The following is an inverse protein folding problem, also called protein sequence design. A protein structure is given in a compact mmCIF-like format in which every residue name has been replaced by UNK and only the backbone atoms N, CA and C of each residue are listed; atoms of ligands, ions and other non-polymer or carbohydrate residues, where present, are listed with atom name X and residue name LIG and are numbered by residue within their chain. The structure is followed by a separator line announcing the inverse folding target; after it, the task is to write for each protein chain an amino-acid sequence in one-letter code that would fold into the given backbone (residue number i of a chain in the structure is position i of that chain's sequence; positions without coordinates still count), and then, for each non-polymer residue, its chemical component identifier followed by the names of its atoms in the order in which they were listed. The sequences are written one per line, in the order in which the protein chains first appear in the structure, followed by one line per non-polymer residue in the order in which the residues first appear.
data_IF_091174073589
#
_entry.id   IF_091174073589
#
_cell.length_a   1.000
_cell.length_b   1.000
_cell.length_c   1.000
_cell.angle_alpha   90.00
_cell.angle_beta   90.00
_cell.angle_gamma   90.00
#
_symmetry.space_group_name_H-M   'P 1'
#
loop_
_entity.id
_entity.type
_entity.pdbx_description
1 polymer ?
#
# COMPACT_ATOMS: atom_id res chain seq x y z
N UNK A 1 13.78 -4.91 9.99
CA UNK A 1 13.42 -3.89 8.85
C UNK A 1 12.49 -3.45 8.99
N UNK A 2 12.55 -1.87 8.51
CA UNK A 2 11.18 -1.28 8.77
C UNK A 2 10.76 -0.48 7.72
N UNK A 3 9.41 0.28 7.48
CA UNK A 3 9.24 0.99 5.99
C UNK A 3 9.77 1.98 6.48
N UNK A 4 10.53 2.18 5.92
CA UNK A 4 11.25 3.90 5.19
C UNK A 4 10.28 4.46 3.97
N UNK A 5 10.11 5.96 3.51
CA UNK A 5 9.27 6.94 3.34
C UNK A 5 10.78 6.99 1.84
N UNK A 6 10.45 6.84 0.87
CA UNK A 6 10.90 7.02 -0.14
C UNK A 6 11.22 8.88 -0.74
N UNK A 7 12.19 9.13 -0.68
CA UNK A 7 13.09 10.74 -0.52
C UNK A 7 12.60 11.17 -1.76
N UNK A 8 12.05 10.62 -2.91
CA UNK A 8 11.82 10.60 -4.58
C UNK A 8 10.65 9.57 -4.59
N UNK A 9 8.96 9.83 -5.21
CA UNK A 9 7.85 9.18 -5.31
C UNK A 9 7.59 8.57 -6.51
N UNK A 10 7.05 7.45 -6.48
CA UNK A 10 7.03 6.68 -7.98
C UNK A 10 5.09 6.67 -7.58
N UNK A 11 4.65 7.55 -8.47
CA UNK A 11 3.32 7.39 -8.82
C UNK A 11 2.80 5.98 -10.14
N UNK A 12 3.03 4.97 -9.50
CA UNK A 12 2.29 3.94 -10.73
C UNK A 12 0.86 3.87 -10.66
N UNK A 13 0.26 4.54 -11.36
CA UNK A 13 -0.68 3.87 -12.06
C UNK A 13 -1.22 2.87 -12.63
N UNK A 14 -1.42 1.61 -12.12
CA UNK A 14 -1.72 0.20 -12.48
C UNK A 14 -3.30 0.09 -13.29
N UNK A 15 -2.56 0.39 -14.80
CA UNK A 15 -3.37 -0.59 -16.21
C UNK A 15 -3.40 -1.61 -16.17
N UNK A 16 -3.54 -2.56 -15.41
CA UNK A 16 -3.66 -3.90 -15.17
C UNK A 16 -4.49 -3.76 -16.55
N UNK A 17 -4.13 -4.19 -17.52
CA UNK A 17 -5.64 -5.20 -18.39
C UNK A 17 -6.43 -5.19 -18.67
N UNK A 18 -7.32 -4.51 -19.92
CA UNK A 18 -8.29 -5.05 -20.19
C UNK A 18 -9.86 -4.37 -19.80
N UNK A 19 -9.68 -3.06 -19.92
CA UNK A 19 -10.69 -2.14 -20.12
C UNK A 19 -11.58 -2.08 -21.41
N UNK A 20 -12.56 -2.88 -21.11
CA UNK A 20 -13.24 -2.79 -22.90
C UNK A 20 -14.55 -2.25 -22.46
N UNK A 21 -14.52 -1.46 -23.10
CA UNK A 21 -16.01 -0.06 -22.53
C UNK A 21 -16.91 -0.76 -23.89
N UNK A 22 -18.15 -1.47 -23.52
CA UNK A 22 -19.28 -1.57 -24.54
C UNK A 22 -20.03 -0.57 -23.87
N UNK A 23 -20.95 0.28 -25.30
CA UNK A 23 -21.96 0.85 -24.99
C UNK A 23 -22.61 0.45 -25.95
N UNK A 24 -23.95 0.72 -25.68
CA UNK A 24 -24.90 0.41 -26.10
C UNK A 24 -25.33 0.77 -27.84
N UNK A 25 -24.35 1.38 -28.28
CA UNK A 25 -24.17 2.21 -29.49
C UNK A 25 -22.88 1.81 -30.67
N UNK A 26 -22.41 1.10 -30.09
CA UNK A 26 -20.99 0.14 -30.16
C UNK A 26 -19.91 0.64 -29.46
N UNK A 27 -18.73 -1.22 -30.19
CA UNK A 27 -17.87 -0.89 -29.49
C UNK A 27 -16.45 0.07 -29.71
N UNK A 28 -16.04 0.90 -28.99
CA UNK A 28 -14.88 1.42 -28.99
C UNK A 28 -13.56 1.06 -28.19
N UNK A 29 -13.19 0.45 -28.92
CA UNK A 29 -11.84 -0.28 -28.16
C UNK A 29 -10.40 1.07 -28.28
N UNK A 30 -10.10 1.00 -27.13
CA UNK A 30 -9.02 2.20 -26.30
C UNK A 30 -7.85 1.11 -26.79
N UNK A 31 -7.08 0.83 -27.53
CA UNK A 31 -6.18 -0.10 -27.22
C UNK A 31 -5.10 0.94 -26.99
N UNK A 32 -5.05 1.08 -25.58
CA UNK A 32 -3.55 1.74 -24.88
C UNK A 32 -2.71 1.28 -24.85
N UNK A 33 -2.09 1.41 -25.91
CA UNK A 33 -0.55 -0.20 -25.79
C UNK A 33 0.70 0.59 -25.37
N UNK A 34 0.57 1.60 -24.50
CA UNK A 34 1.18 1.91 -23.18
C UNK A 34 0.82 3.12 -22.95
N UNK A 35 0.74 3.08 -21.48
CA UNK A 35 0.63 4.22 -20.41
C UNK A 35 2.03 4.42 -20.10
N UNK A 36 2.22 5.53 -20.22
CA UNK A 36 4.34 5.86 -19.36
C UNK A 36 3.56 7.34 -18.79
N UNK A 37 3.07 7.42 -17.80
CA UNK A 37 2.94 8.71 -17.62
C UNK A 37 3.90 8.67 -16.39
N UNK A 38 5.14 9.41 -16.04
CA UNK A 38 6.13 9.86 -15.10
C UNK A 38 5.57 11.18 -15.04
N UNK A 39 4.46 11.12 -14.19
CA UNK A 39 4.44 12.75 -13.67
C UNK A 39 4.52 12.84 -12.46
N UNK A 40 6.10 13.43 -12.31
CA UNK A 40 6.84 13.52 -11.21
C UNK A 40 6.64 15.25 -10.37
N UNK A 41 5.37 14.69 -9.82
CA UNK A 41 4.61 15.95 -8.93
C UNK A 41 5.23 15.79 -7.27
N UNK A 42 5.51 17.16 -6.80
CA UNK A 42 5.90 17.33 -5.25
C UNK A 42 4.73 17.74 -4.99
N UNK A 43 4.10 16.07 -4.00
CA UNK A 43 2.77 16.21 -3.22
C UNK A 43 3.59 16.49 -2.07
N UNK A 44 3.35 17.62 -1.54
CA UNK A 44 3.92 18.00 -0.19
C UNK A 44 2.59 17.28 0.50
N UNK A 45 2.88 16.10 0.97
CA UNK A 45 2.10 15.94 1.68
C UNK A 45 3.18 15.98 3.71
N UNK A 46 2.44 16.56 4.68
CA UNK A 46 3.24 16.62 5.68
C UNK A 46 3.58 14.83 6.09
N UNK A 47 4.43 14.81 6.58
CA UNK A 47 4.91 13.33 7.55
C UNK A 47 3.84 13.08 8.32
N UNK A 48 3.59 12.18 8.33
CA UNK A 48 2.34 11.12 8.86
C UNK A 48 2.72 10.67 10.32
N UNK A 49 2.67 11.49 11.18
CA UNK A 49 3.11 10.85 12.86
C UNK A 49 1.89 9.97 13.03
N UNK A 50 2.01 8.97 13.31
CA UNK A 50 1.19 8.18 13.99
C UNK A 50 1.04 8.22 15.70
N UNK A 51 -0.10 7.33 15.71
CA UNK A 51 -0.32 6.88 17.37
C UNK A 51 1.04 6.10 17.68
N UNK A 52 1.69 6.36 18.64
CA UNK A 52 2.41 5.68 19.31
C UNK A 52 1.24 4.54 20.17
N UNK A 53 2.00 3.15 19.66
CA UNK A 53 1.84 2.24 20.51
C UNK A 53 2.31 2.34 22.37
N UNK A 54 1.14 2.24 23.39
CA UNK A 54 1.21 2.45 24.57
C UNK A 54 2.42 1.19 25.09
N UNK A 55 2.93 0.64 24.61
CA UNK A 55 3.72 -0.57 24.69
C UNK A 55 4.74 -0.93 23.37
N UNK A 56 6.04 -1.91 24.16
CA UNK A 56 6.39 -2.12 23.00
C UNK A 56 5.87 -3.74 22.29
N UNK A 57 6.23 -3.96 21.29
CA UNK A 57 5.78 -5.33 20.43
C UNK A 57 6.80 -5.99 19.89
N UNK A 58 6.81 -7.18 20.30
CA UNK A 58 8.37 -8.07 20.22
C UNK A 58 7.85 -9.44 19.50
N UNK A 59 6.89 -9.60 19.12
CA UNK A 59 6.66 -10.97 18.66
C UNK A 59 7.75 -11.84 17.59
N UNK A 60 7.69 -13.49 17.89
CA UNK A 60 8.81 -13.83 17.41
C UNK A 60 8.03 -14.01 16.07
N UNK A 61 9.47 -14.12 15.38
CA UNK A 61 8.88 -15.04 13.66
C UNK A 61 8.34 -16.27 13.85
N UNK A 62 7.21 -16.13 13.17
CA UNK A 62 6.83 -17.62 12.41
C UNK A 62 7.55 -18.56 12.00
N UNK A 63 7.67 -20.62 12.15
CA UNK A 63 7.83 -21.15 11.23
C UNK A 63 7.27 -21.05 10.12
N UNK A 64 7.98 -20.66 8.71
CA UNK A 64 7.21 -20.46 7.67
C UNK A 64 6.86 -21.83 6.70
N UNK A 65 5.90 -21.92 6.59
CA UNK A 65 5.26 -23.08 5.80
C UNK A 65 5.48 -23.26 4.40
N UNK A 66 6.04 -22.23 3.66
CA UNK A 66 6.44 -21.90 2.49
C UNK A 66 6.47 -20.90 2.13
N UNK A 67 6.88 -20.50 0.35
CA UNK A 67 6.67 -18.71 0.32
C UNK A 67 8.36 -18.16 0.71
N UNK A 68 9.12 -18.90 1.16
CA UNK A 68 10.45 -18.13 1.84
C UNK A 68 10.95 -17.27 0.12
N UNK A 69 10.76 -18.14 -0.79
CA UNK A 69 11.37 -17.12 -2.05
C UNK A 69 10.67 -16.02 -2.39
N UNK A 70 9.20 -16.34 -2.09
CA UNK A 70 8.32 -15.01 -2.55
C UNK A 70 8.62 -13.98 -1.50
N UNK A 71 8.80 -14.19 -0.33
CA UNK A 71 9.58 -13.20 0.89
C UNK A 71 10.45 -12.64 0.21
N UNK A 72 11.64 -13.41 -0.19
CA UNK A 72 12.26 -13.22 -0.40
C UNK A 72 12.67 -11.77 -1.66
N UNK A 73 11.81 -12.12 -2.49
CA UNK A 73 11.66 -11.36 -4.25
C UNK A 73 10.74 -10.37 -3.81
N UNK A 74 9.84 -10.66 -2.73
CA UNK A 74 9.04 -9.10 -2.66
C UNK A 74 10.20 -7.60 -1.61
N UNK A 75 10.85 -8.15 -0.85
CA UNK A 75 11.90 -7.75 0.11
C UNK A 75 12.85 -7.41 -0.70
N UNK A 76 13.23 -8.01 -1.71
CA UNK A 76 14.17 -7.75 -2.61
C UNK A 76 14.26 -6.22 -3.40
N UNK A 77 12.63 -6.58 -3.61
CA UNK A 77 11.84 -5.59 -4.60
C UNK A 77 11.80 -4.13 -3.53
N UNK A 78 11.26 -4.45 -2.57
CA UNK A 78 11.16 -3.51 -1.43
C UNK A 78 12.22 -2.71 -0.81
N UNK A 79 13.48 -3.19 -0.90
CA UNK A 79 14.84 -2.90 -0.47
C UNK A 79 15.18 -1.92 -1.59
N UNK A 80 15.42 -2.43 -3.12
CA UNK A 80 15.79 -1.76 -4.12
C UNK A 80 15.25 -0.05 -4.44
N UNK A 81 13.58 0.04 -4.05
CA UNK A 81 13.05 1.25 -3.99
C UNK A 81 13.10 2.09 -2.02
N UNK A 82 13.88 1.39 -1.86
CA UNK A 82 14.18 2.02 -0.65
C UNK A 82 12.80 2.30 -0.09
N UNK A 83 11.58 1.50 -0.06
CA UNK A 83 10.51 1.07 1.02
C UNK A 83 10.86 0.83 2.47
N UNK A 84 11.83 -0.54 2.63
CA UNK A 84 12.08 -0.92 3.25
C UNK A 84 13.82 -0.86 3.56
N UNK A 85 14.07 -0.75 4.95
CA UNK A 85 15.38 -0.82 5.19
C UNK A 85 15.89 -1.56 6.55
N UNK A 86 17.12 -1.95 6.49
CA UNK A 86 17.80 -2.26 7.30
C UNK A 86 18.04 -1.34 8.65
N UNK A 87 17.10 -1.88 10.39
CA UNK A 87 17.31 -1.48 11.38
C UNK A 87 17.83 -2.30 12.52
N UNK A 88 18.24 -1.99 13.68
CA UNK A 88 17.76 -2.85 14.89
C UNK A 88 16.79 -1.41 15.51
N UNK A 89 15.81 -2.59 15.82
CA UNK A 89 14.41 -1.53 16.45
C UNK A 89 13.83 -3.21 17.67
N UNK A 90 13.84 -2.03 18.90
CA UNK A 90 12.82 -3.11 19.78
C UNK A 90 11.91 -3.59 19.66
N UNK A 91 11.14 -3.46 18.35
CA UNK A 91 9.93 -3.62 17.93
C UNK A 91 9.86 -4.91 16.93
N UNK A 92 9.29 -6.24 16.55
CA UNK A 92 9.28 -7.24 15.93
C UNK A 92 7.67 -7.54 15.44
N UNK A 93 7.17 -7.40 14.26
CA UNK A 93 6.35 -8.36 14.04
C UNK A 93 6.54 -9.30 13.05
N UNK A 94 5.62 -10.38 12.77
CA UNK A 94 6.23 -12.00 12.19
C UNK A 94 5.83 -11.62 10.59
N UNK A 95 6.48 -11.83 9.79
CA UNK A 95 6.01 -12.04 8.28
C UNK A 95 5.44 -13.77 8.47
N UNK A 96 4.33 -13.20 7.25
CA UNK A 96 3.27 -14.45 7.23
C UNK A 96 3.01 -14.78 5.56
N UNK A 97 3.47 -16.00 4.92
CA UNK A 97 3.41 -15.86 3.50
C UNK A 97 1.86 -16.58 3.00
N UNK A 98 0.98 -15.48 1.97
CA UNK A 98 -0.34 -15.88 1.56
C UNK A 98 -0.29 -16.55 0.57
N UNK A 99 -0.22 -18.23 -0.01
CA UNK A 99 -0.86 -18.45 -1.04
C UNK A 99 -2.17 -17.99 -1.94
N UNK A 100 -2.17 -17.17 -3.09
CA UNK A 100 -2.71 -16.65 -3.68
C UNK A 100 -3.11 -17.94 -4.60
N UNK A 101 -4.43 -17.85 -5.22
CA UNK A 101 -5.38 -18.66 -6.11
C UNK A 101 -4.81 -18.96 -7.41
N UNK A 102 -3.79 -18.23 -7.64
CA UNK A 102 -2.81 -17.92 -9.18
C UNK A 102 -1.66 -18.97 -8.96
N UNK A 103 -1.38 -19.42 -7.41
CA UNK A 103 -0.11 -20.42 -6.80
C UNK A 103 0.51 -19.56 -6.80
N UNK A 104 0.61 -17.95 -6.31
CA UNK A 104 2.26 -17.39 -6.39
C UNK A 104 1.95 -16.87 -4.54
N UNK A 105 3.28 -16.38 -4.06
CA UNK A 105 3.39 -16.36 -2.72
C UNK A 105 3.18 -14.90 -2.40
N UNK A 106 2.07 -14.39 -1.92
CA UNK A 106 2.21 -12.59 -1.06
C UNK A 106 3.04 -12.92 0.63
N UNK A 107 3.98 -11.96 0.54
CA UNK A 107 4.59 -11.81 2.00
C UNK A 107 3.20 -10.80 2.38
N UNK A 108 3.08 -10.63 3.59
CA UNK A 108 2.19 -9.90 4.46
C UNK A 108 3.11 -9.81 5.54
N UNK A 109 2.87 -8.57 6.45
CA UNK A 109 3.05 -8.69 7.89
C UNK A 109 2.16 -8.72 8.40
N UNK A 110 2.60 -9.23 9.80
CA UNK A 110 1.37 -9.41 10.77
C UNK A 110 1.21 -8.52 12.34
N UNK A 111 0.52 -6.98 12.15
CA UNK A 111 0.50 -6.13 13.06
C UNK A 111 -0.65 -6.09 13.83
N UNK A 112 -1.04 -7.40 13.84
CA UNK A 112 -2.62 -8.48 15.24
C UNK A 112 -2.07 -7.15 16.63
N UNK A 113 -0.65 -7.68 16.87
CA UNK A 113 -0.27 -7.22 18.03
C UNK A 113 -0.49 -5.80 18.55
N UNK A 114 0.43 -5.15 17.29
CA UNK A 114 0.88 -3.88 17.12
C UNK A 114 -0.30 -2.78 17.20
N UNK A 115 -1.47 -3.29 16.57
CA UNK A 115 -2.50 -2.42 15.68
C UNK A 115 -3.92 -2.33 17.46
N UNK A 116 -3.47 -3.73 18.44
CA UNK A 116 -4.25 -3.78 19.47
C UNK A 116 -3.61 -2.91 20.70
N UNK A 117 -2.34 -2.49 20.61
CA UNK A 117 -2.04 -1.77 21.40
C UNK A 117 -1.59 -0.24 20.87
N UNK A 118 -1.77 0.18 19.39
CA UNK A 118 -2.12 1.29 19.20
C UNK A 118 -3.29 1.81 19.35
N UNK A 119 -3.39 2.95 20.00
CA UNK A 119 -4.77 3.84 19.91
C UNK A 119 -5.23 4.16 18.40
N UNK A 120 -6.16 3.82 18.05
CA UNK A 120 -7.11 3.90 16.86
C UNK A 120 -7.04 5.70 16.28
N UNK A 121 -6.74 5.35 14.80
CA UNK A 121 -6.29 6.84 14.60
C UNK A 121 -7.69 6.65 13.80
N UNK A 122 -8.48 7.70 13.95
CA UNK A 122 -10.05 8.68 13.79
C UNK A 122 -9.58 8.95 12.21
N UNK A 123 -9.28 8.38 11.65
CA UNK A 123 -9.65 8.67 10.11
C UNK A 123 -10.43 8.83 9.74
N UNK A 124 -11.37 10.17 9.03
CA UNK A 124 -12.35 10.44 8.41
C UNK A 124 -12.97 9.78 7.21
N UNK A 125 -12.91 8.59 7.52
CA UNK A 125 -12.81 7.76 5.93
C UNK A 125 -14.66 7.62 5.44
N UNK A 126 -15.04 8.80 4.70
CA UNK A 126 -16.71 9.20 4.14
C UNK A 126 -17.52 7.78 3.70
N UNK A 127 -18.83 7.51 4.41
CA UNK A 127 -19.56 6.39 4.25
C UNK A 127 -19.13 6.88 2.80
N UNK A 128 -19.80 5.69 1.91
CA UNK A 128 -20.32 4.84 0.67
C UNK A 128 -21.07 5.76 0.22
N UNK A 129 -22.40 6.13 1.02
CA UNK A 129 -23.51 7.23 0.94
C UNK A 129 -23.21 8.02 0.69
N UNK A 130 -22.57 8.67 1.77
CA UNK A 130 -22.19 10.66 1.39
C UNK A 130 -20.76 10.78 0.29
N UNK A 131 -20.39 9.79 -0.06
CA UNK A 131 -19.88 9.84 -1.40
C UNK A 131 -20.16 9.70 -2.47
N UNK A 132 -21.32 8.50 -2.34
CA UNK A 132 -22.26 8.31 -4.05
C UNK A 132 -23.13 9.66 -3.65
N UNK A 133 -23.23 10.63 -2.83
CA UNK A 133 -24.38 11.44 -3.24
C UNK A 133 -23.61 12.86 -3.63
N UNK A 134 -22.15 12.96 -3.02
CA UNK A 134 -21.60 14.40 -3.64
C UNK A 134 -20.81 13.94 -5.20
N UNK A 135 -20.99 12.50 -5.43
CA UNK A 135 -19.98 12.14 -6.41
C UNK A 135 -21.71 12.20 -7.52
N UNK A 136 -22.57 12.03 -7.44
CA UNK A 136 -24.11 11.87 -8.00
C UNK A 136 -23.92 13.37 -8.65
N UNK A 137 -23.68 14.59 -7.54
CA UNK A 137 -24.05 15.73 -7.86
C UNK A 137 -22.68 16.56 -8.86
N UNK A 138 -21.96 16.12 -8.73
CA UNK A 138 -20.53 16.41 -9.04
C UNK A 138 -20.18 16.19 -10.68
N UNK A 139 -20.78 14.17 -10.76
CA UNK A 139 -20.53 13.54 -11.95
C UNK A 139 -21.32 14.35 -13.07
N UNK A 140 -20.23 14.89 -14.34
CA UNK A 140 -20.55 15.11 -15.31
C UNK A 140 -21.11 13.60 -16.36
N UNK A 141 -21.37 14.47 -17.85
CA UNK A 141 -22.09 13.46 -18.99
C UNK A 141 -21.17 12.07 -19.06
N UNK A 142 -19.46 12.39 -18.11
CA UNK A 142 -18.51 11.32 -18.89
C UNK A 142 -17.63 11.42 -16.71
N UNK A 143 -17.26 10.09 -17.01
CA UNK A 143 -16.07 10.01 -15.52
C UNK A 143 -15.35 8.85 -15.90
N UNK A 144 -13.81 8.87 -15.05
CA UNK A 144 -13.06 7.82 -15.53
C UNK A 144 -12.59 7.08 -13.81
N UNK A 145 -12.30 6.14 -13.37
CA UNK A 145 -11.96 6.12 -12.86
C UNK A 145 -10.75 5.37 -12.73
N UNK A 146 -9.62 5.67 -12.09
CA UNK A 146 -8.47 5.53 -11.70
C UNK A 146 -8.44 4.53 -10.21
N UNK A 147 -7.65 3.36 -10.44
CA UNK A 147 -7.47 2.39 -9.40
C UNK A 147 -5.90 3.03 -9.47
N UNK A 148 -5.75 3.53 -7.85
CA UNK A 148 -4.42 3.11 -7.42
C UNK A 148 -3.71 2.11 -6.63
N UNK A 149 -2.43 1.52 -7.17
CA UNK A 149 -1.68 0.29 -6.52
C UNK A 149 -0.95 0.91 -5.52
N UNK A 150 -0.80 0.10 -4.70
CA UNK A 150 -0.27 0.42 -3.28
C UNK A 150 0.28 1.94 -2.73
N UNK A 151 -0.77 2.85 -2.71
CA UNK A 151 -0.96 4.44 -2.51
C UNK A 151 -0.58 4.44 -1.48
N UNK A 152 -0.65 3.42 0.03
CA UNK A 152 0.30 3.44 1.06
C UNK A 152 1.67 3.71 1.08
N UNK A 153 2.72 3.23 -0.04
CA UNK A 153 3.74 3.49 -0.32
C UNK A 153 4.03 4.84 -0.52
N UNK A 154 3.45 5.91 -1.28
CA UNK A 154 3.73 7.48 -1.14
C UNK A 154 3.47 8.02 -0.08
N UNK A 155 3.00 7.47 1.07
CA UNK A 155 3.14 8.36 2.29
C UNK A 155 4.06 8.46 3.17
N UNK A 156 4.88 9.08 3.19
CA UNK A 156 5.84 9.33 4.29
C UNK A 156 5.66 9.77 5.80
N UNK A 157 5.97 8.43 6.38
CA UNK A 157 5.74 8.22 8.29
C UNK A 157 6.92 8.81 8.88
N UNK A 158 6.84 9.60 9.86
CA UNK A 158 7.94 10.47 10.61
C UNK A 158 8.74 9.33 10.83
N UNK A 159 9.88 10.04 11.29
CA UNK A 159 11.58 9.08 11.95
C UNK A 159 10.65 8.31 13.11
N UNK A 160 10.29 9.42 13.95
CA UNK A 160 9.70 8.23 15.68
C UNK A 160 9.40 7.57 15.14
N UNK A 161 7.86 7.56 14.02
CA UNK A 161 7.00 6.27 14.23
C UNK A 161 7.58 5.12 13.58
N UNK A 162 8.62 5.02 12.54
CA UNK A 162 9.05 3.92 12.12
C UNK A 162 9.72 2.66 12.30
N UNK A 163 9.95 2.93 13.86
CA UNK A 163 10.61 1.66 14.41
C UNK A 163 9.77 0.57 14.80
N UNK A 164 8.40 0.99 15.31
CA UNK A 164 7.31 0.00 15.22
C UNK A 164 7.02 -0.64 14.17
N UNK A 165 7.15 -0.58 12.85
CA UNK A 165 7.05 -1.59 11.83
C UNK A 165 7.94 -2.55 11.51
N UNK A 166 8.81 -2.64 13.13
CA UNK A 166 9.75 -3.49 12.28
C UNK A 166 9.40 -4.78 12.09
N UNK A 167 9.89 -5.70 11.28
CA UNK A 167 10.22 -7.26 11.26
C UNK A 167 11.08 -7.77 10.82
N UNK A 168 11.29 -9.40 11.07
CA UNK A 168 12.45 -10.12 10.49
C UNK A 168 11.86 -11.19 9.57
#
# INVERSE_FOLDING_TARGET
MYVSPVLEYILWVDVIHGLSLQTSVGEFCLWILVVKAVTRGHAHHPLQVLQQPWRVVMVRQYRLPGGQEGIGRTMLELEKVHIVRLMHSPFNSPVWPVKKSDGTWQMTVDYRELNEVTPPLHAAVPSIHDLMDHLTVLLRMYHYVVDMANPFFSIDIALECQEQFAFT
#
